data_IF_780785117128
#
_entry.id   IF_780785117128
#
_cell.length_a   1.000
_cell.length_b   1.000
_cell.length_c   1.000
_cell.angle_alpha   90.00
_cell.angle_beta   90.00
_cell.angle_gamma   90.00
#
_symmetry.space_group_name_H-M   'P 1'
#
loop_
_entity.id
_entity.type
_entity.pdbx_description
1 polymer ?
#
# COMPACT_ATOMS: atom_id res chain seq x y z
N UNK A 1 -8.60 -4.39 -35.11
CA UNK A 1 -8.92 -5.80 -34.37
C UNK A 1 -7.70 -6.37 -34.69
N UNK A 2 -6.97 -5.94 -33.18
CA UNK A 2 -6.00 -6.94 -32.37
C UNK A 2 -6.30 -8.16 -31.88
N UNK A 3 -5.94 -9.39 -32.52
CA UNK A 3 -6.60 -10.52 -32.43
C UNK A 3 -6.35 -11.38 -31.48
N UNK A 4 -6.10 -10.80 -29.83
CA UNK A 4 -6.59 -11.40 -28.70
C UNK A 4 -6.95 -10.56 -27.30
N UNK A 5 -7.84 -9.15 -28.32
CA UNK A 5 -8.77 -9.14 -27.09
C UNK A 5 -8.85 -9.43 -25.43
N UNK A 6 -7.84 -9.12 -24.82
CA UNK A 6 -7.73 -9.65 -23.30
C UNK A 6 -8.30 -8.17 -22.77
N UNK A 7 -9.68 -8.23 -22.35
CA UNK A 7 -10.07 -7.23 -21.34
C UNK A 7 -9.19 -7.67 -20.11
N UNK A 8 -9.24 -6.44 -19.04
CA UNK A 8 -9.02 -6.47 -17.83
C UNK A 8 -9.34 -8.09 -17.41
N UNK A 9 -8.35 -8.28 -16.25
CA UNK A 9 -7.93 -9.81 -15.80
C UNK A 9 -9.20 -9.59 -14.89
N UNK A 10 -9.30 -10.73 -14.94
CA UNK A 10 -11.00 -11.09 -13.80
C UNK A 10 -10.71 -11.18 -12.33
N UNK A 11 -9.33 -10.87 -11.92
CA UNK A 11 -9.13 -10.88 -10.82
C UNK A 11 -9.29 -8.82 -10.22
N UNK A 12 -8.68 -8.37 -11.49
CA UNK A 12 -8.61 -6.85 -11.39
C UNK A 12 -10.52 -6.60 -11.62
N UNK A 13 -11.21 -6.77 -12.12
CA UNK A 13 -12.76 -6.62 -11.94
C UNK A 13 -13.17 -7.29 -10.78
N UNK A 14 -13.01 -8.14 -9.96
CA UNK A 14 -13.11 -8.91 -8.72
C UNK A 14 -12.60 -7.86 -7.56
N UNK A 15 -11.68 -7.40 -7.73
CA UNK A 15 -10.99 -6.57 -6.58
C UNK A 15 -11.44 -5.38 -6.82
N UNK A 16 -11.97 -4.37 -7.97
CA UNK A 16 -12.62 -3.38 -8.06
C UNK A 16 -14.07 -3.60 -7.45
N UNK A 17 -14.78 -4.42 -7.65
CA UNK A 17 -16.30 -5.22 -7.04
C UNK A 17 -16.31 -4.94 -5.59
N UNK A 18 -15.06 -5.60 -5.09
CA UNK A 18 -14.76 -5.74 -3.36
C UNK A 18 -14.98 -4.16 -2.98
N UNK A 19 -13.87 -3.39 -3.35
CA UNK A 19 -14.12 -2.38 -3.02
C UNK A 19 -15.02 -1.15 -3.35
N UNK A 20 -16.02 -1.76 -4.68
CA UNK A 20 -17.13 -1.00 -4.76
C UNK A 20 -18.02 -1.52 -3.82
N UNK A 21 -18.31 -2.30 -3.10
CA UNK A 21 -19.24 -2.73 -2.48
C UNK A 21 -19.09 -2.78 -0.61
N UNK A 22 -17.79 -2.47 -0.62
CA UNK A 22 -17.38 -1.34 0.49
C UNK A 22 -17.36 -0.29 1.24
N UNK A 23 -16.92 0.42 -0.06
CA UNK A 23 -17.10 1.82 -0.70
C UNK A 23 -18.49 2.63 0.61
N UNK A 24 -18.09 3.57 1.43
CA UNK A 24 -19.10 4.21 2.05
C UNK A 24 -19.68 3.19 3.33
N UNK A 25 -19.47 2.10 4.09
CA UNK A 25 -19.71 0.95 4.43
C UNK A 25 -18.85 0.08 5.38
N UNK A 26 -17.84 -0.36 5.03
CA UNK A 26 -16.62 -0.75 5.47
C UNK A 26 -15.83 0.15 6.37
N UNK A 27 -15.17 0.13 7.45
CA UNK A 27 -14.23 1.06 7.86
C UNK A 27 -14.37 2.11 7.71
N UNK A 28 -15.49 3.04 7.91
CA UNK A 28 -15.88 4.14 7.53
C UNK A 28 -14.90 5.11 8.32
N UNK A 29 -14.58 6.25 7.56
CA UNK A 29 -13.44 7.30 7.88
C UNK A 29 -12.34 6.66 7.59
N UNK A 30 -12.05 5.54 7.54
CA UNK A 30 -10.37 4.89 6.68
C UNK A 30 -10.53 4.16 5.28
N UNK A 31 -11.19 3.99 5.15
CA UNK A 31 -11.65 2.98 3.78
C UNK A 31 -12.60 4.33 3.07
N UNK A 32 -12.40 4.47 1.73
CA UNK A 32 -13.62 4.84 0.70
C UNK A 32 -12.99 4.88 -1.03
N UNK A 33 -13.25 4.75 -1.53
CA UNK A 33 -13.18 4.44 -3.33
C UNK A 33 -14.73 4.47 -4.07
N UNK A 34 -15.01 5.79 -3.97
CA UNK A 34 -15.94 5.99 -4.95
C UNK A 34 -15.96 6.32 -5.93
N UNK A 35 -14.69 5.89 -6.81
CA UNK A 35 -14.35 5.80 -8.11
C UNK A 35 -14.46 3.66 -8.37
N UNK A 36 -14.64 3.14 -7.88
CA UNK A 36 -14.29 1.78 -8.04
C UNK A 36 -15.76 1.53 -8.79
N UNK A 37 -16.73 1.91 -8.45
CA UNK A 37 -18.27 1.71 -8.81
C UNK A 37 -18.27 2.18 -10.45
N UNK A 38 -17.61 3.53 -10.56
CA UNK A 38 -17.82 4.39 -11.99
C UNK A 38 -16.92 3.62 -12.72
N UNK A 39 -15.58 2.98 -12.42
CA UNK A 39 -15.28 1.40 -13.71
C UNK A 39 -15.60 0.44 -14.26
N UNK A 40 -16.40 0.15 -13.39
CA UNK A 40 -17.59 -1.26 -13.54
C UNK A 40 -18.37 -1.00 -14.39
N UNK A 41 -18.65 -1.79 -15.66
CA UNK A 41 -19.37 -1.63 -16.64
C UNK A 41 -20.92 -2.50 -15.90
N UNK A 42 -21.76 -1.90 -16.76
CA UNK A 42 -23.58 -2.38 -16.28
C UNK A 42 -23.69 -3.97 -15.42
N UNK A 43 -22.92 -4.96 -16.55
CA UNK A 43 -23.07 -5.92 -15.95
C UNK A 43 -22.20 -6.06 -14.98
N UNK A 44 -21.22 -5.73 -14.31
CA UNK A 44 -20.46 -6.25 -13.31
C UNK A 44 -20.54 -5.25 -12.21
N UNK A 45 -21.80 -4.26 -12.25
CA UNK A 45 -22.37 -3.72 -11.23
C UNK A 45 -23.30 -4.28 -10.10
N UNK A 46 -24.12 -5.40 -11.35
CA UNK A 46 -25.26 -6.13 -10.76
C UNK A 46 -24.71 -7.05 -9.32
N UNK A 47 -24.00 -7.66 -9.31
CA UNK A 47 -23.40 -8.19 -8.21
C UNK A 47 -23.00 -7.86 -7.19
N UNK A 48 -22.74 -6.24 -7.29
CA UNK A 48 -21.79 -5.46 -6.20
C UNK A 48 -23.40 -4.67 -5.53
N UNK A 49 -24.38 -4.48 -6.38
CA UNK A 49 -25.34 -3.71 -6.31
C UNK A 49 -26.37 -4.89 -4.87
N UNK A 50 -26.29 -6.50 -5.08
CA UNK A 50 -26.50 -7.17 -4.39
C UNK A 50 -25.99 -7.16 -3.23
N UNK A 51 -24.46 -7.17 -3.26
CA UNK A 51 -23.80 -7.40 -2.13
C UNK A 51 -24.10 -5.78 -1.28
N UNK A 52 -24.14 -5.01 -1.51
CA UNK A 52 -24.76 -3.79 -1.31
C UNK A 52 -25.92 -3.73 -0.26
N UNK A 53 -26.97 -4.60 -1.28
CA UNK A 53 -28.64 -4.19 -0.06
C UNK A 53 -28.19 -6.04 0.40
N UNK A 54 -27.54 -6.39 0.34
CA UNK A 54 -27.27 -7.43 1.56
C UNK A 54 -28.20 -8.98 1.62
N UNK A 55 -29.02 -9.15 0.02
CA UNK A 55 -29.70 -9.70 -0.53
C UNK A 55 -28.89 -10.91 -0.96
N UNK A 56 -28.72 -12.37 -0.75
CA UNK A 56 -28.35 -12.97 -1.58
C UNK A 56 -29.07 -13.66 -2.52
N UNK A 57 -28.90 -13.75 -3.57
CA UNK A 57 -29.59 -14.34 -4.98
C UNK A 57 -29.86 -16.04 -4.59
N UNK A 58 -31.16 -16.11 -4.90
CA UNK A 58 -31.26 -17.53 -5.41
C UNK A 58 -30.57 -18.23 -6.69
N UNK A 59 -30.32 -19.70 -6.07
CA UNK A 59 -29.40 -20.45 -6.94
C UNK A 59 -27.82 -20.23 -6.56
N UNK A 60 -27.35 -21.43 -7.07
CA UNK A 60 -25.79 -21.69 -6.41
C UNK A 60 -24.95 -20.47 -7.72
N UNK A 61 -24.79 -20.76 -8.68
CA UNK A 61 -24.37 -20.11 -9.84
C UNK A 61 -23.96 -18.44 -9.29
N UNK A 62 -25.40 -17.79 -9.13
CA UNK A 62 -25.34 -16.24 -8.65
C UNK A 62 -25.01 -16.19 -7.55
N UNK A 63 -24.91 -17.36 -6.68
CA UNK A 63 -24.62 -17.00 -5.11
C UNK A 63 -23.34 -17.50 -5.00
N UNK A 64 -22.52 -17.94 -5.73
CA UNK A 64 -20.98 -17.57 -5.99
C UNK A 64 -20.15 -16.53 -6.38
N UNK A 65 -20.76 -15.59 -7.12
CA UNK A 65 -20.10 -14.65 -7.66
C UNK A 65 -20.76 -13.68 -6.40
N UNK A 66 -22.02 -13.70 -5.96
CA UNK A 66 -22.19 -12.82 -4.52
C UNK A 66 -21.02 -13.03 -3.71
N UNK A 67 -20.83 -14.51 -3.14
CA UNK A 67 -20.08 -14.90 -2.21
C UNK A 67 -18.18 -14.12 -2.55
N UNK A 68 -18.08 -14.51 -3.81
CA UNK A 68 -16.91 -14.18 -4.26
C UNK A 68 -16.37 -12.34 -4.11
N UNK A 69 -17.52 -11.33 -4.36
CA UNK A 69 -17.18 -9.88 -4.27
C UNK A 69 -17.21 -9.58 -2.42
N UNK A 70 -18.31 -10.71 -2.11
CA UNK A 70 -18.14 -10.14 -0.50
C UNK A 70 -16.74 -10.61 0.36
N UNK A 71 -16.33 -11.55 -0.15
CA UNK A 71 -15.23 -12.09 0.22
C UNK A 71 -14.22 -11.13 0.14
N UNK A 72 -13.91 -11.16 -1.51
CA UNK A 72 -13.09 -9.95 -1.90
C UNK A 72 -13.01 -8.88 -1.21
N UNK A 73 -14.25 -8.17 -0.71
CA UNK A 73 -14.15 -6.89 -0.22
C UNK A 73 -13.43 -6.54 1.37
N UNK A 74 -14.15 -8.22 2.05
CA UNK A 74 -13.04 -8.45 3.29
C UNK A 74 -11.62 -8.36 3.06
N UNK A 75 -11.23 -8.79 2.03
CA UNK A 75 -9.53 -8.93 2.09
C UNK A 75 -8.97 -7.38 1.41
N UNK A 76 -9.51 -6.46 0.26
CA UNK A 76 -9.53 -5.59 0.18
C UNK A 76 -9.52 -4.56 0.66
N UNK A 77 -10.34 -4.32 1.60
CA UNK A 77 -10.80 -2.88 2.18
C UNK A 77 -9.40 -3.07 3.21
N UNK A 78 -8.95 -4.16 4.22
CA UNK A 78 -7.52 -3.88 4.77
C UNK A 78 -6.22 -3.99 3.93
N UNK A 79 -6.32 -4.85 3.04
CA UNK A 79 -5.36 -4.02 2.42
C UNK A 79 -4.94 -2.45 1.64
N UNK A 80 -6.00 -2.18 1.35
CA UNK A 80 -6.36 -0.65 0.75
C UNK A 80 -5.74 0.37 1.97
N UNK A 81 -6.67 0.19 2.70
CA UNK A 81 -6.49 1.06 4.17
C UNK A 81 -5.02 0.84 4.30
N UNK A 82 -4.57 -0.04 4.79
CA UNK A 82 -3.17 0.02 5.07
C UNK A 82 -2.37 0.52 4.04
N UNK A 83 -2.04 0.22 2.62
CA UNK A 83 -1.32 0.63 1.62
C UNK A 83 -1.86 2.17 1.38
N UNK A 84 -3.25 2.71 1.67
CA UNK A 84 -3.17 4.20 1.69
C UNK A 84 -2.62 4.56 2.77
N UNK A 85 -2.13 4.40 3.64
CA UNK A 85 -1.72 4.87 4.85
C UNK A 85 -0.19 4.74 4.94
N UNK A 86 0.18 3.81 4.61
CA UNK A 86 1.53 3.66 3.93
C UNK A 86 2.34 4.65 2.88
N UNK A 87 1.04 5.21 1.57
CA UNK A 87 1.39 6.14 1.33
C UNK A 87 1.47 7.68 1.89
N UNK A 88 0.48 7.64 2.41
CA UNK A 88 0.64 9.01 3.37
C UNK A 88 1.81 9.55 3.68
N UNK A 89 2.31 8.41 4.52
CA UNK A 89 3.58 8.55 5.50
C UNK A 89 4.60 8.26 4.69
N UNK A 90 5.14 8.30 3.02
CA UNK A 90 6.28 8.67 2.12
C UNK A 90 7.14 8.55 2.28
N UNK A 91 7.82 8.63 1.93
CA UNK A 91 9.19 8.56 2.02
C UNK A 91 10.59 8.98 3.14
N UNK A 92 10.52 8.47 4.06
CA UNK A 92 11.19 8.42 5.35
C UNK A 92 10.64 9.11 6.73
N UNK A 93 9.17 8.80 7.33
CA UNK A 93 8.39 8.51 8.21
C UNK A 93 8.81 7.12 8.14
N UNK A 94 9.61 6.91 9.60
CA UNK A 94 9.51 5.86 10.37
C UNK A 94 7.73 5.69 11.19
N UNK A 95 7.27 4.95 11.02
CA UNK A 95 6.30 4.59 11.79
C UNK A 95 6.71 4.86 12.92
N UNK A 96 5.98 5.96 13.62
CA UNK A 96 6.02 5.92 15.14
C UNK A 96 5.00 5.20 15.45
N UNK A 97 5.13 4.28 16.40
CA UNK A 97 4.35 3.41 16.90
C UNK A 97 4.13 4.25 18.42
N UNK A 98 3.22 4.33 19.08
CA UNK A 98 2.88 4.68 20.37
C UNK A 98 2.63 5.94 20.77
N UNK A 99 1.10 6.80 20.27
CA UNK A 99 1.10 7.59 21.20
C UNK A 99 0.90 7.57 22.75
N UNK A 100 1.78 7.59 23.63
CA UNK A 100 1.59 7.74 24.88
C UNK A 100 0.90 9.54 25.12
N UNK A 101 -0.02 9.12 25.28
CA UNK A 101 -0.91 10.45 25.92
C UNK A 101 -0.34 10.25 27.65
N UNK A 102 0.14 10.99 28.31
CA UNK A 102 0.54 11.11 29.27
C UNK A 102 0.58 12.52 29.84
N UNK A 103 -0.11 12.19 30.98
CA UNK A 103 0.11 13.55 31.82
C UNK A 103 1.82 13.47 33.06
N UNK A 104 2.31 14.24 32.94
CA UNK A 104 3.68 13.74 33.37
C UNK A 104 3.03 14.55 34.84
N UNK A 105 3.38 14.66 36.10
CA UNK A 105 3.36 15.12 36.76
C UNK A 105 4.41 15.12 38.13
N UNK A 106 5.70 16.05 38.23
CA UNK A 106 6.47 15.77 39.26
C UNK A 106 6.69 16.75 40.07
N UNK A 107 6.83 16.69 41.56
CA UNK A 107 7.68 17.21 42.47
C UNK A 107 9.01 16.71 42.63
N UNK A 108 10.10 17.16 42.47
CA UNK A 108 11.72 17.31 42.88
C UNK A 108 12.64 17.46 41.92
N UNK A 109 14.07 17.94 42.43
CA UNK A 109 15.14 18.13 41.96
C UNK A 109 15.70 17.20 40.77
N UNK A 110 15.47 17.32 39.22
CA UNK A 110 15.95 16.53 38.17
C UNK A 110 16.01 16.98 36.87
N UNK A 111 16.84 16.68 36.26
CA UNK A 111 16.55 16.87 34.83
C UNK A 111 15.49 15.69 34.25
N UNK A 112 14.80 16.47 33.19
CA UNK A 112 13.46 15.82 32.69
C UNK A 112 13.55 16.11 30.91
N UNK A 113 13.58 15.04 30.21
CA UNK A 113 13.72 15.04 28.60
C UNK A 113 12.66 13.70 28.29
N UNK A 114 12.23 14.76 27.36
CA UNK A 114 10.87 14.42 26.86
C UNK A 114 10.59 14.81 25.04
N UNK A 115 10.07 14.19 24.69
CA UNK A 115 9.09 14.65 23.40
C UNK A 115 8.00 14.01 23.20
N UNK A 116 6.79 14.97 23.46
CA UNK A 116 5.52 14.62 23.62
C UNK A 116 4.87 16.10 23.10
N UNK A 117 3.54 16.04 23.15
CA UNK A 117 2.34 17.19 23.07
C UNK A 117 1.75 16.96 24.41
N UNK A 118 1.87 18.40 25.20
CA UNK A 118 1.01 18.09 26.51
C UNK A 118 0.93 19.39 27.73
N UNK A 119 0.58 19.38 28.62
CA UNK A 119 0.38 20.41 29.02
C UNK A 119 1.31 20.23 30.67
N UNK A 120 2.39 20.31 30.84
CA UNK A 120 3.70 19.98 32.13
C UNK A 120 3.32 21.49 32.88
N UNK A 121 2.92 20.91 34.64
CA UNK A 121 3.15 21.84 35.69
C UNK A 121 4.34 21.63 36.28
N UNK A 122 4.67 22.07 37.28
CA UNK A 122 6.43 21.96 37.59
C UNK A 122 6.80 23.32 38.30
N UNK A 123 7.13 23.12 39.62
CA UNK A 123 7.90 24.26 40.21
C UNK A 123 9.06 23.82 40.60
N UNK A 124 10.43 23.97 40.09
CA UNK A 124 11.67 23.63 39.98
C UNK A 124 13.06 24.60 38.74
N UNK A 125 13.73 24.63 39.88
CA UNK A 125 14.97 25.02 39.29
C UNK A 125 15.85 24.40 38.52
N UNK A 126 16.14 24.68 37.10
CA UNK A 126 17.11 23.98 36.51
C UNK A 126 17.18 24.48 35.11
N UNK A 127 17.85 24.01 34.05
CA UNK A 127 17.86 24.30 33.11
C UNK A 127 16.75 23.28 32.59
N UNK A 128 15.92 23.82 30.98
CA UNK A 128 15.26 23.11 30.10
C UNK A 128 15.32 23.37 29.10
N UNK A 129 15.65 21.78 28.29
CA UNK A 129 16.03 21.73 26.48
C UNK A 129 14.69 20.57 26.76
N UNK A 130 13.85 21.26 25.28
CA UNK A 130 12.70 20.54 24.84
C UNK A 130 12.40 20.94 23.49
N UNK A 131 11.77 20.23 22.33
CA UNK A 131 11.34 20.64 21.14
C UNK A 131 9.34 20.56 21.39
N UNK A 132 8.71 20.84 22.59
CA UNK A 132 7.45 20.76 22.65
C UNK A 132 6.33 21.77 21.87
N UNK A 133 4.96 21.54 21.49
CA UNK A 133 3.92 23.14 21.37
C UNK A 133 2.86 22.96 22.53
N UNK A 134 2.90 23.40 23.52
CA UNK A 134 2.09 24.14 24.33
C UNK A 134 2.33 25.11 24.92
N UNK A 135 1.06 25.90 25.94
CA UNK A 135 1.46 26.97 26.90
C UNK A 135 2.33 26.52 27.75
N UNK A 136 3.27 26.91 28.35
CA UNK A 136 3.79 27.13 29.82
C UNK A 136 3.49 27.74 30.11
N UNK A 137 3.20 27.80 31.72
CA UNK A 137 2.69 29.11 32.74
C UNK A 137 4.22 28.45 33.90
N UNK A 138 5.13 29.43 34.03
CA UNK A 138 6.00 29.08 35.13
C UNK A 138 6.65 30.26 34.87
N UNK A 139 7.49 30.70 36.46
CA UNK A 139 7.61 31.59 37.22
C UNK A 139 9.03 32.10 37.24
N UNK A 140 9.91 31.26 35.99
CA UNK A 140 11.42 31.68 36.28
C UNK A 140 11.85 32.40 35.68
N UNK A 141 13.32 33.29 36.10
CA UNK A 141 14.17 34.20 35.35
C UNK A 141 15.95 33.50 34.87
N UNK A 142 15.75 33.53 33.41
CA UNK A 142 17.42 32.64 33.21
C UNK A 142 17.61 33.18 31.48
N UNK A 143 18.81 33.23 31.41
CA UNK A 143 18.57 34.10 29.86
C UNK A 143 18.33 32.80 28.93
N UNK A 144 17.66 32.55 27.64
CA UNK A 144 17.51 31.82 27.05
C UNK A 144 18.44 31.99 25.92
N UNK A 145 19.77 31.28 25.22
CA UNK A 145 20.29 31.12 24.30
C UNK A 145 20.13 30.30 23.63
N UNK A 146 19.83 30.74 22.41
CA UNK A 146 19.49 29.80 21.09
C UNK A 146 19.93 30.28 19.97
N UNK A 147 21.03 28.85 19.68
CA UNK A 147 21.78 29.13 18.20
C UNK A 147 20.97 28.69 16.76
N UNK A 148 20.24 30.26 16.17
CA UNK A 148 19.62 29.67 14.97
C UNK A 148 21.12 29.15 13.90
N UNK A 149 21.39 28.25 13.68
CA UNK A 149 22.25 27.24 12.87
C UNK A 149 21.40 25.65 12.32
N UNK A 150 20.25 25.42 11.67
CA UNK A 150 19.84 24.37 11.31
C UNK A 150 18.88 25.02 9.98
N UNK A 151 19.39 23.91 9.06
CA UNK A 151 18.51 24.44 7.42
C UNK A 151 17.17 23.24 8.28
N UNK A 152 16.09 23.79 8.03
CA UNK A 152 14.43 22.86 8.41
C UNK A 152 14.70 22.06 7.30
N UNK A 153 15.35 21.37 6.86
CA UNK A 153 14.34 19.77 6.27
C UNK A 153 13.19 19.59 6.73
N UNK A 154 11.89 20.15 6.87
CA UNK A 154 10.76 19.86 6.97
C UNK A 154 10.57 18.69 5.98
N UNK A 155 10.48 17.79 6.90
CA UNK A 155 10.09 16.31 5.79
C UNK A 155 8.50 16.48 5.83
N UNK A 156 8.12 16.97 4.76
CA UNK A 156 6.62 17.09 4.38
C UNK A 156 6.24 15.77 4.57
N UNK A 157 4.84 15.52 5.15
CA UNK A 157 4.39 14.20 5.66
C UNK A 157 3.67 14.21 4.43
N UNK A 158 3.93 13.31 3.49
CA UNK A 158 3.08 13.11 1.94
C UNK A 158 3.91 12.08 1.05
N UNK A 159 3.10 11.55 0.15
CA UNK A 159 3.49 10.98 -0.91
C UNK A 159 4.55 11.54 -1.30
N UNK A 160 5.65 11.41 -2.09
CA UNK A 160 6.70 11.64 -2.33
C UNK A 160 6.12 12.51 -4.07
N UNK A 161 7.06 13.14 -4.86
CA UNK A 161 6.75 13.58 -6.21
C UNK A 161 6.63 12.42 -7.09
N UNK A 162 7.08 11.13 -6.89
CA UNK A 162 6.97 10.34 -7.67
C UNK A 162 6.07 9.00 -7.08
N UNK A 163 5.04 8.50 -7.40
CA UNK A 163 4.37 7.09 -7.34
C UNK A 163 4.09 6.44 -8.37
N UNK A 164 5.15 4.99 -7.90
CA UNK A 164 5.12 3.79 -9.30
C UNK A 164 4.02 2.89 -8.59
N UNK A 165 2.89 2.56 -9.59
CA UNK A 165 2.20 1.53 -9.09
C UNK A 165 2.18 0.29 -10.33
N UNK A 166 3.42 -0.50 -9.59
CA UNK A 166 2.73 -2.05 -10.42
C UNK A 166 1.78 -3.08 -10.40
N UNK A 167 1.51 -3.37 -11.72
CA UNK A 167 0.13 -3.76 -11.82
C UNK A 167 -1.16 -3.04 -11.32
N UNK A 168 -0.80 -2.08 -11.86
CA UNK A 168 -2.07 -0.95 -11.78
C UNK A 168 -3.45 -1.33 -11.90
N UNK A 169 -4.11 -2.84 -12.54
CA UNK A 169 -4.80 -2.96 -12.95
C UNK A 169 -6.57 -2.08 -12.95
N UNK A 170 -7.34 -2.20 -12.01
CA UNK A 170 -7.89 -1.15 -11.61
C UNK A 170 -7.94 -0.17 -10.35
N UNK A 171 -7.23 0.41 -10.22
CA UNK A 171 -6.34 1.20 -8.89
C UNK A 171 -7.15 2.27 -9.42
N UNK A 172 -7.67 2.72 -8.55
CA UNK A 172 -8.08 4.55 -8.39
C UNK A 172 -7.10 5.71 -7.36
N UNK A 173 -6.24 4.97 -6.93
CA UNK A 173 -5.60 5.66 -5.92
C UNK A 173 -5.61 6.97 -6.55
N UNK A 174 -4.94 7.64 -8.07
CA UNK A 174 -4.33 8.97 -8.70
C UNK A 174 -6.26 9.38 -8.42
N UNK A 175 -7.01 8.79 -8.93
CA UNK A 175 -8.50 9.57 -8.94
C UNK A 175 -9.03 9.66 -7.16
N UNK A 176 -8.47 9.34 -6.05
CA UNK A 176 -9.49 9.28 -5.25
C UNK A 176 -7.98 9.78 -3.87
N UNK A 177 -7.20 9.73 -3.92
CA UNK A 177 -6.28 9.88 -2.83
C UNK A 177 -5.96 11.46 -3.33
N UNK A 178 -6.27 12.50 -2.48
CA UNK A 178 -5.98 14.10 -2.47
C UNK A 178 -3.97 14.35 -2.13
N UNK A 179 -3.89 13.32 -0.92
CA UNK A 179 -2.53 13.65 -1.01
C UNK A 179 -1.47 13.25 -2.75
N UNK A 180 -1.89 13.05 -3.75
CA UNK A 180 -1.31 12.81 -4.91
C UNK A 180 -1.53 13.93 -5.68
N UNK A 181 -1.88 14.94 -5.29
CA UNK A 181 -2.48 16.27 -5.89
C UNK A 181 -0.80 16.96 -6.28
N UNK A 182 0.15 16.67 -6.06
CA UNK A 182 1.37 17.27 -5.93
C UNK A 182 2.27 16.32 -6.78
N UNK A 183 2.03 14.56 -6.83
CA UNK A 183 2.74 13.60 -7.22
C UNK A 183 2.18 13.11 -8.84
N UNK A 184 3.04 12.86 -9.44
CA UNK A 184 3.20 12.18 -10.77
C UNK A 184 2.91 10.96 -10.55
N UNK A 185 2.36 9.54 -10.99
CA UNK A 185 2.06 8.74 -11.02
C UNK A 185 2.19 8.12 -12.24
N UNK A 186 2.63 7.16 -12.15
CA UNK A 186 3.12 6.03 -13.52
C UNK A 186 2.54 4.74 -12.97
N UNK A 187 1.58 4.27 -13.81
CA UNK A 187 0.71 3.20 -13.77
C UNK A 187 1.37 2.19 -14.46
N UNK A 188 1.63 1.15 -13.75
CA UNK A 188 2.64 0.18 -14.97
C UNK A 188 1.71 -1.28 -14.97
N UNK A 189 1.22 -1.40 -15.94
CA UNK A 189 0.60 -2.76 -16.33
C UNK A 189 1.01 -3.28 -17.80
N UNK A 190 0.31 -4.57 -18.21
CA UNK A 190 0.21 -4.90 -19.86
C UNK A 190 -0.56 -4.03 -20.41
N UNK A 191 -0.25 -4.58 -21.50
CA UNK A 191 -0.90 -3.34 -22.70
C UNK A 191 -2.22 -3.33 -22.75
N UNK A 192 -3.14 -4.93 -22.85
CA UNK A 192 -4.28 -4.69 -22.93
C UNK A 192 -5.31 -4.21 -21.02
N UNK A 193 -4.65 -4.90 -20.22
CA UNK A 193 -5.20 -4.13 -18.74
C UNK A 193 -4.85 -2.77 -19.33
N UNK A 194 -4.14 -1.93 -19.37
CA UNK A 194 -4.20 -0.40 -19.81
C UNK A 194 -5.28 -0.36 -20.73
N UNK A 195 -4.90 -0.67 -21.82
CA UNK A 195 -6.54 -0.08 -22.76
C UNK A 195 -7.82 -0.49 -22.21
N UNK A 196 -7.74 -1.59 -21.98
CA UNK A 196 -9.29 -1.37 -20.90
C UNK A 196 -9.47 -0.36 -19.55
N UNK A 197 -8.51 -0.10 -18.97
CA UNK A 197 -8.95 0.84 -17.95
C UNK A 197 -8.93 1.86 -18.80
N UNK A 198 -8.12 2.53 -19.36
CA UNK A 198 -8.51 3.89 -20.42
C UNK A 198 -9.61 3.91 -20.77
N UNK A 199 -10.56 3.06 -21.06
CA UNK A 199 -11.57 3.26 -21.47
C UNK A 199 -12.52 3.38 -20.77
N UNK A 200 -12.72 2.29 -19.47
CA UNK A 200 -13.17 2.54 -18.46
C UNK A 200 -13.33 4.10 -17.57
N UNK A 201 -11.96 4.41 -17.50
CA UNK A 201 -12.02 5.95 -17.19
C UNK A 201 -12.61 7.11 -18.07
N UNK A 202 -12.51 6.71 -19.54
CA UNK A 202 -12.59 8.05 -20.67
C UNK A 202 -14.67 7.70 -20.14
N UNK A 203 -15.24 6.71 -20.17
CA UNK A 203 -16.37 6.19 -19.90
C UNK A 203 -17.22 6.76 -18.73
N UNK A 204 -16.47 6.72 -17.74
CA UNK A 204 -16.71 7.67 -16.36
C UNK A 204 -16.51 8.61 -15.63
N UNK A 205 -15.83 9.52 -17.17
CA UNK A 205 -15.55 10.29 -17.14
C UNK A 205 -14.50 11.31 -15.85
N UNK A 206 -13.57 10.29 -15.57
CA UNK A 206 -12.85 10.58 -14.52
C UNK A 206 -11.79 11.05 -14.58
N UNK A 207 -12.02 12.23 -13.58
CA UNK A 207 -10.39 13.14 -13.62
C UNK A 207 -9.20 13.02 -12.57
N UNK A 208 -7.90 12.83 -12.66
CA UNK A 208 -7.38 12.31 -11.70
C UNK A 208 -7.35 13.53 -10.93
N UNK A 209 -6.67 12.93 -9.31
CA UNK A 209 -6.85 13.92 -8.27
C UNK A 209 -5.26 14.23 -8.27
N UNK A 210 -4.14 13.16 -8.65
CA UNK A 210 -2.83 13.40 -9.02
C UNK A 210 -2.11 14.43 -9.97
N UNK A 211 -1.21 14.77 -10.05
CA UNK A 211 -0.88 15.81 -10.71
C UNK A 211 -0.62 15.46 -12.18
N UNK A 212 -0.16 14.42 -12.71
CA UNK A 212 0.02 13.71 -13.51
C UNK A 212 -0.38 12.31 -13.54
N UNK A 213 -0.74 11.44 -14.39
CA UNK A 213 -1.18 10.17 -14.94
C UNK A 213 -0.39 9.35 -15.84
N UNK A 214 0.86 8.67 -15.74
CA UNK A 214 1.60 8.33 -16.98
C UNK A 214 1.06 6.60 -17.09
N UNK A 215 0.48 6.25 -18.30
CA UNK A 215 0.47 5.40 -18.25
C UNK A 215 1.58 4.46 -18.84
N UNK A 216 2.11 3.65 -18.55
CA UNK A 216 3.02 2.41 -18.72
C UNK A 216 3.14 1.66 -19.46
N UNK A 217 2.82 1.16 -20.16
CA UNK A 217 2.50 -0.30 -20.86
C UNK A 217 3.62 -1.48 -20.69
N UNK A 218 3.76 -2.11 -19.94
CA UNK A 218 4.62 -3.18 -19.65
C UNK A 218 4.19 -4.79 -19.57
N UNK A 219 4.43 -5.50 -20.27
CA UNK A 219 4.18 -7.01 -19.90
C UNK A 219 5.77 -7.65 -19.40
N UNK A 220 5.61 -7.67 -17.70
CA UNK A 220 6.54 -8.17 -17.19
C UNK A 220 7.14 -9.31 -17.21
N UNK A 221 6.70 -10.63 -18.12
CA UNK A 221 7.11 -11.75 -18.67
C UNK A 221 8.56 -11.72 -19.64
N UNK A 222 7.83 -10.04 -20.28
CA UNK A 222 9.03 -9.73 -21.36
C UNK A 222 9.63 -8.62 -21.37
N UNK A 223 9.01 -7.41 -21.35
CA UNK A 223 9.28 -6.02 -21.40
C UNK A 223 10.58 -5.46 -20.19
N UNK A 224 11.01 -4.69 -20.65
CA UNK A 224 12.32 -4.20 -20.19
C UNK A 224 11.71 -2.75 -19.03
N UNK A 225 11.38 -3.12 -18.20
CA UNK A 225 10.49 -2.01 -17.50
C UNK A 225 11.66 -0.88 -16.86
N UNK A 226 12.65 -0.99 -17.10
CA UNK A 226 13.56 0.30 -16.55
C UNK A 226 13.37 1.02 -18.09
N UNK A 227 13.27 0.52 -18.95
CA UNK A 227 13.01 1.31 -20.47
C UNK A 227 11.79 2.03 -20.65
N UNK A 228 11.40 1.39 -20.25
CA UNK A 228 9.44 1.74 -20.64
C UNK A 228 9.82 2.90 -18.98
N UNK A 229 9.93 2.99 -17.92
CA UNK A 229 9.85 3.86 -17.19
C UNK A 229 10.89 5.23 -17.41
N UNK A 230 12.09 5.19 -17.93
CA UNK A 230 12.51 5.82 -19.02
C UNK A 230 11.35 7.07 -20.00
N UNK A 231 11.12 6.07 -20.77
CA UNK A 231 10.42 6.38 -21.99
C UNK A 231 8.88 7.64 -21.64
N UNK A 232 8.84 6.97 -20.34
CA UNK A 232 7.82 7.73 -19.73
C UNK A 232 8.04 8.90 -18.41
N UNK A 233 9.45 8.76 -18.46
CA UNK A 233 9.74 10.36 -17.99
C UNK A 233 9.83 9.98 -16.50
N UNK A 234 9.97 9.06 -15.93
CA UNK A 234 10.60 8.62 -14.45
C UNK A 234 12.05 9.18 -14.01
N UNK A 235 11.95 10.10 -13.29
CA UNK A 235 13.30 10.40 -12.37
C UNK A 235 14.22 9.27 -11.52
N UNK A 236 14.82 8.50 -11.79
CA UNK A 236 15.54 7.58 -11.25
C UNK A 236 16.62 8.45 -10.13
N UNK A 237 17.10 9.94 -10.04
CA UNK A 237 17.57 10.05 -9.30
C UNK A 237 16.96 10.36 -7.65
N UNK A 238 15.47 10.96 -8.28
CA UNK A 238 15.09 11.53 -6.82
C UNK A 238 14.20 10.44 -6.44
N UNK A 239 13.30 10.31 -4.88
CA UNK A 239 12.66 9.27 -3.71
C UNK A 239 11.68 8.80 -4.82
N UNK A 240 11.35 7.80 -4.64
CA UNK A 240 10.63 7.38 -5.46
C UNK A 240 9.78 6.19 -4.72
N UNK A 241 8.10 6.30 -4.59
CA UNK A 241 7.23 5.78 -3.63
C UNK A 241 7.24 4.37 -4.63
N UNK A 242 7.26 3.37 -4.48
CA UNK A 242 6.74 2.10 -5.08
C UNK A 242 6.14 1.71 -4.62
N UNK A 243 4.63 0.92 -5.13
CA UNK A 243 3.61 -0.25 -4.75
C UNK A 243 3.65 -1.01 -5.74
N UNK A 244 3.83 -1.81 -5.29
CA UNK A 244 4.00 -3.28 -5.67
C UNK A 244 2.13 -4.21 -5.44
N UNK A 245 1.02 -4.08 -5.32
CA UNK A 245 0.11 -4.65 -5.01
C UNK A 245 -0.16 -5.76 -6.66
N UNK A 246 -0.78 -6.95 -6.02
CA UNK A 246 -2.05 -7.96 -6.80
C UNK A 246 -0.57 -8.35 -8.12
N UNK A 247 0.11 -8.40 -8.45
CA UNK A 247 1.52 -8.92 -9.20
C UNK A 247 2.01 -10.36 -8.43
N UNK A 248 2.38 -9.73 -7.21
CA UNK A 248 3.69 -10.94 -6.68
C UNK A 248 3.46 -12.48 -6.90
N UNK A 249 1.87 -12.83 -6.51
CA UNK A 249 1.83 -14.03 -6.45
C UNK A 249 1.32 -14.73 -7.84
N UNK A 250 1.76 -13.98 -9.00
CA UNK A 250 1.51 -14.62 -10.05
C UNK A 250 2.45 -14.66 -10.60
N UNK A 251 3.61 -14.13 -10.07
CA UNK A 251 4.88 -14.19 -10.69
C UNK A 251 5.66 -15.48 -9.97
N UNK A 252 6.77 -16.09 -10.99
CA UNK A 252 7.82 -16.66 -10.58
C UNK A 252 8.45 -16.16 -9.55
N UNK A 253 9.20 -16.98 -8.61
CA UNK A 253 10.49 -16.10 -7.60
C UNK A 253 11.54 -15.57 -8.27
N UNK A 254 12.31 -16.39 -9.74
CA UNK A 254 12.73 -15.91 -10.75
C UNK A 254 12.40 -14.37 -11.33
N UNK A 255 10.95 -14.61 -11.84
CA UNK A 255 10.43 -13.17 -11.91
C UNK A 255 10.42 -11.76 -10.98
N UNK A 256 9.91 -12.43 -9.52
CA UNK A 256 10.06 -11.76 -8.38
C UNK A 256 11.55 -10.73 -8.50
N UNK A 257 12.82 -11.84 -8.28
CA UNK A 257 13.70 -11.10 -8.19
C UNK A 257 14.32 -10.58 -9.60
N UNK A 258 14.13 -10.41 -10.50
CA UNK A 258 14.37 -9.86 -11.74
C UNK A 258 13.71 -8.31 -11.72
N UNK A 259 12.05 -8.27 -11.55
CA UNK A 259 11.67 -6.66 -10.80
C UNK A 259 12.28 -6.26 -9.97
N UNK A 260 12.69 -6.76 -9.02
CA UNK A 260 13.09 -6.07 -7.76
C UNK A 260 14.36 -5.79 -8.03
N UNK A 261 15.21 -6.01 -8.96
CA UNK A 261 16.65 -5.80 -9.49
C UNK A 261 16.59 -4.90 -9.91
N UNK A 262 15.55 -4.45 -11.29
CA UNK A 262 15.31 -3.53 -12.06
C UNK A 262 14.24 -2.07 -10.89
N UNK A 263 13.77 -2.61 -10.48
CA UNK A 263 13.41 -1.75 -8.98
C UNK A 263 14.40 -1.09 -8.20
N UNK A 264 15.11 -1.76 -7.91
CA UNK A 264 16.32 -1.31 -6.95
C UNK A 264 17.18 -0.93 -7.75
N UNK A 265 17.65 -0.83 -8.91
CA UNK A 265 18.35 -0.07 -9.47
C UNK A 265 17.87 1.08 -9.92
N UNK A 266 16.63 1.58 -9.89
CA UNK A 266 16.48 2.55 -9.85
C UNK A 266 15.73 3.81 -8.69
N UNK A 267 16.18 3.10 -7.39
CA UNK A 267 15.38 3.62 -6.04
C UNK A 267 16.61 4.14 -5.57
N UNK A 268 16.12 5.48 -5.25
CA UNK A 268 16.97 6.79 -4.72
C UNK A 268 17.17 6.23 -3.36
N UNK A 269 17.79 6.71 -2.76
CA UNK A 269 18.16 6.95 -1.29
C UNK A 269 16.34 7.65 -0.57
N UNK A 270 15.98 7.14 0.50
CA UNK A 270 14.66 7.82 0.87
C UNK A 270 13.40 6.97 0.44
N UNK A 271 13.53 6.37 -1.28
CA UNK A 271 12.33 5.81 -1.61
C UNK A 271 11.84 4.92 -0.69
N UNK A 272 10.54 4.59 -0.88
CA UNK A 272 9.63 3.61 -0.05
C UNK A 272 8.95 2.82 -0.76
N UNK A 273 9.09 1.10 -0.60
CA UNK A 273 8.34 -0.27 -1.08
C UNK A 273 7.04 -0.54 -0.65
N UNK A 274 5.90 -0.24 -1.18
CA UNK A 274 4.92 -1.19 0.08
C UNK A 274 4.24 -1.97 -1.54
N UNK A 275 4.52 -3.50 -0.69
CA UNK A 275 4.42 -4.50 -1.76
C UNK A 275 3.37 -5.42 -0.49
N UNK A 276 3.10 -6.14 -1.66
CA UNK A 276 1.00 -7.32 -1.07
C UNK A 276 2.12 -8.22 -1.60
N UNK A 277 1.84 -9.12 -0.82
CA UNK A 277 2.63 -11.04 -0.81
C UNK A 277 1.37 -11.67 -0.47
N UNK A 278 2.01 -12.80 -0.75
CA UNK A 278 0.91 -13.98 -0.08
C UNK A 278 2.17 -15.18 0.57
N UNK A 279 1.86 -15.34 1.75
CA UNK A 279 2.37 -16.68 2.74
C UNK A 279 1.65 -17.85 2.91
N UNK A 280 2.84 -18.62 2.46
CA UNK A 280 2.62 -20.25 2.70
C UNK A 280 1.27 -20.47 3.69
N UNK A 281 0.67 -21.40 3.55
CA UNK A 281 -0.60 -21.83 4.70
C UNK A 281 -0.75 -23.26 4.18
N UNK A 282 -0.18 -24.25 5.35
CA UNK A 282 -0.55 -25.46 6.12
C UNK A 282 -1.54 -25.74 5.60
N UNK A 283 -3.14 -25.46 5.72
CA UNK A 283 -3.98 -25.26 5.55
C UNK A 283 -4.58 -25.10 4.32
N UNK A 284 -4.22 -24.42 3.33
CA UNK A 284 -4.77 -23.95 2.25
C UNK A 284 -3.88 -25.07 1.50
N UNK A 285 -2.62 -25.63 1.55
CA UNK A 285 -1.41 -26.14 0.74
C UNK A 285 -2.46 -27.78 1.05
N UNK A 286 -3.05 -28.20 2.34
CA UNK A 286 -3.68 -29.60 2.28
C UNK A 286 -5.07 -29.61 1.90
N UNK A 287 -5.56 -27.88 1.52
CA UNK A 287 -6.89 -27.58 0.46
C UNK A 287 -6.64 -27.59 -0.54
N UNK A 288 -5.64 -27.31 -1.03
CA UNK A 288 -4.79 -27.36 -2.54
C UNK A 288 -4.90 -28.84 -3.07
N UNK A 289 -4.08 -30.01 -2.45
CA UNK A 289 -3.82 -31.22 -2.69
C UNK A 289 -5.23 -31.67 -2.53
N UNK A 290 -6.25 -31.27 -1.96
CA UNK A 290 -7.76 -32.56 -1.51
C UNK A 290 -8.18 -31.70 -2.77
N UNK A 291 -7.96 -30.77 -3.61
CA UNK A 291 -9.18 -30.01 -4.66
C UNK A 291 -8.63 -30.56 -5.87
N UNK A 292 -7.31 -30.97 -5.76
CA UNK A 292 -6.34 -31.48 -7.25
C UNK A 292 -6.71 -33.03 -7.28
N UNK A 293 -7.01 -33.60 -5.88
CA UNK A 293 -7.48 -35.07 -6.17
C UNK A 293 -8.89 -35.03 -6.20
N UNK A 294 -10.26 -33.98 -5.83
CA UNK A 294 -11.02 -34.17 -6.56
C UNK A 294 -11.58 -33.19 -7.67
N UNK A 295 -10.70 -32.70 -8.59
CA UNK A 295 -10.89 -32.22 -9.95
C UNK A 295 -11.61 -30.80 -10.16
N UNK A 296 -11.88 -30.37 -8.92
CA UNK A 296 -12.17 -28.71 -9.47
C UNK A 296 -11.35 -27.65 -8.69
N UNK A 297 -11.29 -26.95 -10.11
CA UNK A 297 -10.06 -25.67 -9.57
C UNK A 297 -11.22 -24.54 -10.47
N UNK A 298 -11.67 -24.10 -9.62
CA UNK A 298 -12.24 -22.67 -9.48
C UNK A 298 -11.49 -21.37 -10.19
N UNK A 299 -10.14 -21.61 -9.73
CA UNK A 299 -8.78 -20.47 -10.12
C UNK A 299 -8.04 -20.99 -10.96
N UNK A 300 -8.30 -21.83 -12.19
CA UNK A 300 -7.80 -22.27 -13.07
C UNK A 300 -7.26 -21.43 -14.60
N UNK A 301 -7.44 -20.13 -14.22
CA UNK A 301 -6.80 -19.31 -15.50
C UNK A 301 -6.01 -18.06 -14.60
N UNK A 302 -6.02 -18.36 -13.66
CA UNK A 302 -4.47 -17.47 -12.88
C UNK A 302 -3.89 -17.81 -11.74
N UNK A 303 -3.03 -18.66 -11.65
CA UNK A 303 -2.25 -19.52 -10.60
C UNK A 303 -1.77 -18.90 -9.86
N UNK A 304 -1.18 -18.75 -8.41
CA UNK A 304 -0.33 -18.46 -7.61
C UNK A 304 1.15 -19.21 -8.03
N UNK A 305 1.93 -18.19 -8.64
CA UNK A 305 3.49 -19.24 -8.98
C UNK A 305 4.25 -18.82 -7.90
N UNK A 306 4.06 -18.27 -7.21
CA UNK A 306 5.21 -18.14 -5.70
C UNK A 306 4.00 -17.84 -4.23
N UNK A 307 4.90 -18.30 -3.58
CA UNK A 307 5.06 -17.62 -2.12
C UNK A 307 5.95 -17.25 -1.30
N UNK A 308 5.94 -16.73 -0.54
CA UNK A 308 6.95 -16.26 0.55
C UNK A 308 6.52 -15.98 2.11
N UNK A 309 7.68 -16.56 2.84
CA UNK A 309 7.79 -16.33 4.12
C UNK A 309 7.85 -14.96 4.37
N UNK A 310 7.87 -14.61 5.90
CA UNK A 310 8.25 -12.94 5.83
C UNK A 310 9.73 -12.89 5.63
N UNK A 311 10.50 -13.72 6.40
CA UNK A 311 12.11 -13.55 6.81
C UNK A 311 12.61 -14.07 5.19
N UNK A 312 11.58 -14.94 4.53
CA UNK A 312 12.56 -14.95 2.62
C UNK A 312 12.24 -13.87 1.93
N UNK A 313 10.98 -13.06 2.51
CA UNK A 313 10.70 -11.66 1.98
C UNK A 313 11.36 -10.26 2.04
N UNK A 314 11.48 -10.35 3.49
CA UNK A 314 12.47 -9.52 4.66
C UNK A 314 13.90 -9.81 3.47
N UNK A 315 14.73 -10.74 3.67
CA UNK A 315 16.19 -11.77 2.75
C UNK A 315 16.20 -10.59 1.79
N UNK A 316 15.33 -11.28 0.82
CA UNK A 316 15.13 -10.97 -0.26
C UNK A 316 15.53 -9.81 -0.83
N UNK A 317 14.53 -8.59 -0.47
CA UNK A 317 14.65 -7.06 -0.01
C UNK A 317 15.43 -6.69 0.54
N UNK A 318 16.46 -7.41 1.32
CA UNK A 318 17.88 -7.10 2.18
C UNK A 318 19.01 -7.06 1.08
N UNK A 319 19.10 -7.91 -0.02
CA UNK A 319 19.73 -8.29 -0.92
C UNK A 319 19.78 -6.82 -1.96
N UNK A 320 18.88 -6.26 -1.89
CA UNK A 320 18.29 -4.85 -3.03
C UNK A 320 18.71 -3.86 -2.29
N UNK A 321 19.08 -3.72 -1.30
CA UNK A 321 18.98 -2.29 0.12
C UNK A 321 17.81 -1.86 0.51
N UNK A 322 16.66 -3.12 0.47
CA UNK A 322 15.51 -2.38 0.97
C UNK A 322 15.25 -3.15 2.05
N UNK A 323 15.16 -2.50 3.58
CA UNK A 323 14.66 -2.68 4.56
C UNK A 323 13.52 -2.68 5.46
N UNK A 324 12.81 -3.56 5.83
CA UNK A 324 11.27 -3.97 5.80
C UNK A 324 11.23 -3.12 7.06
N UNK A 325 10.26 -2.15 7.56
CA UNK A 325 10.31 -1.24 8.06
C UNK A 325 8.63 -1.43 9.12
N UNK A 326 7.96 -2.83 8.38
CA UNK A 326 6.31 -2.75 8.50
C UNK A 326 6.36 -4.23 8.07
N UNK A 327 5.92 -4.75 8.31
CA UNK A 327 5.34 -6.81 7.68
C UNK A 327 3.93 -7.03 8.74
N UNK A 328 2.65 -7.07 8.23
CA UNK A 328 1.83 -7.47 8.73
C UNK A 328 0.92 -8.26 7.85
N UNK A 329 0.11 -9.25 8.29
CA UNK A 329 -1.22 -9.84 7.61
C UNK A 329 -2.51 -9.06 7.61
N UNK A 330 -3.24 -9.77 6.58
CA UNK A 330 -5.03 -8.94 6.80
C UNK A 330 -5.28 -8.99 7.24
N UNK A 331 -5.01 -10.61 8.15
CA UNK A 331 -6.07 -10.95 9.59
C UNK A 331 -5.82 -9.65 10.47
N UNK A 332 -4.23 -9.24 10.88
CA UNK A 332 -4.05 -8.24 12.06
C UNK A 332 -4.88 -7.02 11.75
N UNK A 333 -4.17 -6.74 10.33
CA UNK A 333 -5.01 -4.93 10.04
C UNK A 333 -6.51 -5.45 10.09
N UNK A 334 -7.22 -6.46 9.55
CA UNK A 334 -8.56 -6.52 9.72
C UNK A 334 -9.55 -6.49 10.97
N UNK A 335 -8.78 -6.64 11.96
CA UNK A 335 -8.87 -6.69 13.26
C UNK A 335 -8.89 -5.10 14.08
N UNK A 336 -7.98 -4.53 13.66
CA UNK A 336 -7.63 -3.20 13.78
C UNK A 336 -8.46 -2.18 13.19
N UNK A 337 -9.25 -2.86 11.89
CA UNK A 337 -10.09 -1.95 11.56
C UNK A 337 -11.14 -2.26 11.83
N UNK A 338 -11.83 -3.19 12.58
CA UNK A 338 -12.66 -3.45 13.29
C UNK A 338 -13.79 -3.84 12.05
N UNK A 339 -12.99 -4.69 11.24
CA UNK A 339 -13.22 -4.94 9.72
C UNK A 339 -14.28 -6.41 10.01
N UNK A 340 -15.00 -7.04 9.21
CA UNK A 340 -15.61 -8.40 8.95
C UNK A 340 -14.39 -9.26 8.91
N UNK A 341 -14.82 -10.49 9.33
CA UNK A 341 -13.22 -11.25 9.01
C UNK A 341 -13.84 -12.67 8.99
N UNK A 342 -14.74 -12.97 8.45
CA UNK A 342 -15.25 -14.44 7.65
C UNK A 342 -14.16 -15.18 6.74
N UNK A 343 -13.83 -14.76 6.48
CA UNK A 343 -12.73 -15.03 5.56
C UNK A 343 -11.25 -15.28 6.10
N UNK A 344 -11.03 -15.79 7.12
CA UNK A 344 -9.69 -15.85 8.10
C UNK A 344 -8.55 -16.09 7.55
N UNK A 345 -8.83 -17.41 6.80
CA UNK A 345 -7.85 -18.39 6.15
C UNK A 345 -7.04 -17.50 5.26
N UNK A 346 -8.03 -16.70 4.13
CA UNK A 346 -7.31 -15.69 3.74
C UNK A 346 -6.96 -14.52 4.15
N UNK A 347 -7.02 -14.20 4.79
CA UNK A 347 -6.55 -13.09 5.33
C UNK A 347 -5.56 -13.30 6.22
N UNK A 348 -4.92 -14.48 6.35
CA UNK A 348 -3.72 -15.00 7.45
C UNK A 348 -2.51 -14.96 6.26
N UNK A 349 -3.01 -15.39 4.51
CA UNK A 349 -1.76 -15.42 3.89
C UNK A 349 -1.48 -14.36 3.12
N UNK A 350 -2.57 -13.16 2.30
CA UNK A 350 -2.20 -12.44 2.55
C UNK A 350 -1.21 -11.23 3.63
N UNK A 351 0.04 -10.12 2.93
CA UNK A 351 0.73 -9.53 4.21
C UNK A 351 0.91 -8.43 3.00
N UNK A 352 0.87 -6.73 3.67
CA UNK A 352 1.68 -5.89 2.96
C UNK A 352 2.41 -5.40 4.00
N UNK A 353 3.64 -5.01 3.25
CA UNK A 353 4.76 -4.98 4.00
C UNK A 353 5.40 -3.89 3.63
N UNK A 354 6.13 -2.64 4.48
CA UNK A 354 6.41 -1.52 3.79
C UNK A 354 8.32 -1.93 3.96
N UNK A 355 8.95 -1.07 3.05
CA UNK A 355 10.62 -1.35 3.15
C UNK A 355 11.24 0.19 2.56
N UNK A 356 12.26 0.60 2.95
CA UNK A 356 12.76 1.36 2.46
C UNK A 356 14.31 1.64 2.10
N UNK A 357 14.45 2.38 1.57
CA UNK A 357 15.51 2.50 0.71
C UNK A 357 16.74 3.31 1.63
N UNK A 358 17.95 2.37 2.36
CA UNK A 358 18.80 3.27 2.66
C UNK A 358 19.97 3.88 1.85
N UNK A 359 20.78 4.80 2.81
CA UNK A 359 22.02 5.33 2.38
C UNK A 359 22.55 3.92 1.59
N UNK A 360 23.70 3.28 0.67
CA UNK A 360 24.33 2.67 0.40
C UNK A 360 25.38 2.70 1.21
N UNK A 361 25.54 2.18 2.42
CA UNK A 361 26.83 2.39 3.67
C UNK A 361 27.71 2.69 2.01
N UNK A 362 28.87 3.75 2.09
CA UNK A 362 30.23 3.22 1.52
C UNK A 362 31.11 2.26 1.92
N UNK A 363 31.58 1.48 0.95
CA UNK A 363 32.22 0.36 1.15
C UNK A 363 33.52 0.90 1.95
N UNK A 364 34.28 0.02 2.99
CA UNK A 364 35.49 0.52 3.41
C UNK A 364 36.42 0.52 2.55
N UNK A 365 37.51 1.81 2.34
CA UNK A 365 38.32 2.21 1.36
C UNK A 365 39.26 0.95 1.20
N UNK A 366 39.27 0.47 -0.58
CA UNK A 366 40.26 0.12 -0.97
C UNK A 366 41.66 0.51 -0.40
N UNK A 367 42.37 -0.77 0.37
CA UNK A 367 43.90 -0.29 1.16
C UNK A 367 44.94 -0.19 0.04
#
# INVERSE_FOLDING_TARGET
MDENGRTASRTAVLVCQGRAAADGRAAVGRFADPVAIRLLRPEERTVVDLVRAGTPPEGWQARTGYESVRACAEIAVPRTVAIDEALRTGPGAGLVAGADVGSASGTGAGSASGTGVGSATGTGVGPATGTGVGPATGADAGPATGADAGTEAGVDAGVGRQLVILGAGLDTRAWRLAELARTDVWEVDHPASQQDKRARLAAAEARPTARAVHFTAVDFAVDDLSAALDAAGHDPAAPTTWLWEGVIPYLTRAQVAVTLAALAARTAPGSTLVLNYQSPSAKAAAGRLLTRLLGNSVTAGEPWRSLWTPGRMAALLADHGLHVTSDHDLLTLARALDTPTRSRSSLRTGRVAVAVATPRRPGPPAH
#
